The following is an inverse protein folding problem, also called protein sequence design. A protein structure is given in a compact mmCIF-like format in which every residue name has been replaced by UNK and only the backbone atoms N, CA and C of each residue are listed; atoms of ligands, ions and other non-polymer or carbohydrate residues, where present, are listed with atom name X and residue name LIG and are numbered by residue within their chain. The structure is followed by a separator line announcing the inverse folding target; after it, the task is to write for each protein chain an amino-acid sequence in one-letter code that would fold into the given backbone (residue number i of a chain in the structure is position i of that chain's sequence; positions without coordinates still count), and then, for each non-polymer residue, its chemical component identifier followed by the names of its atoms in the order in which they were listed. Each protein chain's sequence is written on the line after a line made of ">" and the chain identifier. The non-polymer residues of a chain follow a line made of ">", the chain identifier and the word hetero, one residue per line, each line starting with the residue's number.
data_IF_896652984502
#
_entry.id   IF_896652984502
#
_cell.length_a   1.000
_cell.length_b   1.000
_cell.length_c   1.000
_cell.angle_alpha   90.00
_cell.angle_beta   90.00
_cell.angle_gamma   90.00
#
_symmetry.space_group_name_H-M   'P 1'
#
loop_
_entity.id
_entity.type
_entity.pdbx_description
1 polymer ?
#
# COMPACT_ATOMS: atom_id res chain seq x y z
N UNK A 1 -51.24 45.81 -40.83
CA UNK A 1 -50.30 45.01 -40.56
C UNK A 1 -49.81 44.95 -38.97
N UNK A 2 -50.42 43.79 -38.14
CA UNK A 2 -50.28 43.42 -36.62
C UNK A 2 -48.99 42.78 -36.79
N UNK A 3 -48.56 42.71 -35.62
CA UNK A 3 -47.05 42.23 -35.40
C UNK A 3 -47.52 41.58 -33.86
N UNK A 4 -47.64 40.10 -33.94
CA UNK A 4 -47.47 39.19 -32.89
C UNK A 4 -46.32 38.93 -32.28
N UNK A 5 -45.67 39.45 -31.26
CA UNK A 5 -44.52 39.13 -30.69
C UNK A 5 -45.38 38.08 -29.73
N UNK A 6 -44.17 37.04 -30.34
CA UNK A 6 -44.61 35.12 -29.42
C UNK A 6 -43.52 35.43 -29.14
N UNK A 7 -43.23 35.67 -27.55
CA UNK A 7 -42.07 35.12 -26.54
C UNK A 7 -41.99 33.59 -26.07
N UNK A 8 -41.29 32.71 -26.39
CA UNK A 8 -41.22 31.60 -26.06
C UNK A 8 -40.69 31.45 -24.73
N UNK A 9 -41.12 30.88 -23.50
CA UNK A 9 -40.24 31.18 -22.29
C UNK A 9 -39.43 29.68 -22.35
N UNK A 10 -38.43 29.76 -22.15
CA UNK A 10 -37.14 28.94 -22.18
C UNK A 10 -36.82 28.15 -21.36
N UNK A 11 -37.30 27.15 -21.36
CA UNK A 11 -37.17 26.28 -19.56
C UNK A 11 -35.50 25.84 -19.65
N UNK A 12 -35.27 26.27 -19.01
CA UNK A 12 -33.32 26.07 -18.36
C UNK A 12 -33.51 25.89 -16.90
N UNK A 13 -34.77 25.83 -16.53
CA UNK A 13 -34.34 25.45 -14.85
C UNK A 13 -34.94 24.48 -14.16
N UNK A 14 -34.95 23.30 -14.79
CA UNK A 14 -35.27 21.93 -14.53
C UNK A 14 -34.17 21.11 -13.92
N UNK A 15 -32.75 21.78 -14.19
CA UNK A 15 -31.32 20.85 -13.67
C UNK A 15 -30.93 20.68 -12.43
N UNK A 16 -31.73 22.47 -11.85
CA UNK A 16 -31.27 22.78 -10.87
C UNK A 16 -32.06 21.88 -9.56
N UNK A 17 -33.51 21.90 -9.94
CA UNK A 17 -34.23 20.67 -9.48
C UNK A 17 -34.16 19.74 -8.74
N UNK A 18 -33.43 18.85 -10.36
CA UNK A 18 -33.15 17.54 -10.16
C UNK A 18 -32.24 17.62 -9.53
N UNK A 19 -30.95 18.25 -9.87
CA UNK A 19 -29.82 18.11 -9.20
C UNK A 19 -29.78 18.35 -7.39
N UNK A 20 -31.05 19.23 -7.36
CA UNK A 20 -31.24 19.21 -5.38
C UNK A 20 -31.79 18.32 -5.01
N UNK A 21 -32.93 17.23 -6.00
CA UNK A 21 -33.53 16.01 -5.53
C UNK A 21 -32.50 14.86 -4.84
N UNK A 22 -31.43 14.84 -6.17
CA UNK A 22 -30.24 14.29 -6.17
C UNK A 22 -29.50 14.12 -4.68
N UNK A 23 -28.96 15.12 -4.72
CA UNK A 23 -28.36 15.57 -3.24
C UNK A 23 -29.11 15.39 -2.26
N UNK A 24 -30.47 15.80 -1.98
CA UNK A 24 -31.20 15.22 -1.08
C UNK A 24 -31.02 13.48 -0.41
N UNK A 25 -31.58 13.42 -1.60
CA UNK A 25 -31.70 11.82 -1.62
C UNK A 25 -30.28 11.01 -1.26
N UNK A 26 -29.08 11.39 -1.58
CA UNK A 26 -28.05 10.98 -1.23
C UNK A 26 -27.42 11.29 0.46
N UNK A 27 -27.57 12.53 0.32
CA UNK A 27 -27.70 13.05 1.49
C UNK A 27 -28.60 11.76 2.84
N UNK A 28 -29.95 11.86 2.42
CA UNK A 28 -30.36 10.83 3.11
C UNK A 28 -29.79 9.81 3.12
N UNK A 29 -29.60 8.90 2.35
CA UNK A 29 -28.85 7.71 2.03
C UNK A 29 -27.69 7.57 2.91
N UNK A 30 -26.30 8.72 3.16
CA UNK A 30 -25.30 8.28 4.06
C UNK A 30 -26.01 8.63 5.46
N UNK A 31 -26.90 9.15 5.61
CA UNK A 31 -27.29 9.74 7.22
C UNK A 31 -28.16 8.26 8.10
N UNK A 32 -28.74 8.01 6.51
CA UNK A 32 -29.38 6.54 7.32
C UNK A 32 -28.50 5.17 6.99
N UNK A 33 -27.48 5.24 6.64
CA UNK A 33 -26.31 4.24 6.93
C UNK A 33 -25.06 4.69 6.59
N UNK A 34 -24.98 5.11 7.88
CA UNK A 34 -23.26 5.34 8.13
C UNK A 34 -22.64 4.38 8.07
N UNK A 35 -21.46 4.49 7.34
CA UNK A 35 -20.24 3.83 7.16
C UNK A 35 -19.17 3.99 7.75
N UNK A 36 -18.80 3.19 8.47
CA UNK A 36 -17.66 3.58 9.79
C UNK A 36 -15.97 2.89 9.29
N UNK A 37 -15.23 3.42 8.89
CA UNK A 37 -13.67 3.21 8.48
C UNK A 37 -12.62 3.42 9.23
N UNK A 38 -11.73 2.40 8.97
CA UNK A 38 -10.49 2.50 9.74
C UNK A 38 -9.72 2.66 9.22
N UNK A 39 -8.51 3.31 9.18
CA UNK A 39 -7.22 3.91 8.86
C UNK A 39 -5.61 3.71 9.81
N UNK A 40 -5.02 2.97 9.23
CA UNK A 40 -3.85 2.88 10.08
C UNK A 40 -2.62 3.65 9.31
N UNK A 41 -2.04 4.08 10.42
CA UNK A 41 -0.79 4.65 9.26
C UNK A 41 0.27 4.27 10.65
N UNK A 42 1.67 3.87 9.95
CA UNK A 42 2.33 3.02 10.61
C UNK A 42 3.53 3.80 10.86
N UNK A 43 4.81 3.72 11.41
CA UNK A 43 5.86 4.19 11.07
C UNK A 43 6.65 4.37 10.10
N UNK A 44 6.69 2.61 9.41
CA UNK A 44 7.93 2.15 8.50
C UNK A 44 6.93 1.59 7.78
N UNK A 45 7.46 1.17 6.35
CA UNK A 45 6.70 0.42 5.38
C UNK A 45 6.91 -0.70 5.51
N UNK A 46 8.62 -1.56 6.36
CA UNK A 46 8.55 -2.63 6.35
C UNK A 46 9.21 -2.94 7.91
N UNK A 47 9.57 -3.99 9.28
CA UNK A 47 9.87 -4.58 9.77
C UNK A 47 10.84 -5.46 9.80
N UNK A 48 11.52 -5.48 10.51
CA UNK A 48 12.63 -6.87 11.09
C UNK A 48 12.04 -7.71 11.83
N UNK A 49 12.34 -8.80 12.35
CA UNK A 49 12.41 -9.37 13.60
C UNK A 49 12.91 -8.99 14.61
N UNK A 50 12.41 -8.80 15.75
CA UNK A 50 12.89 -7.94 16.68
C UNK A 50 12.50 -6.57 16.54
N UNK A 51 11.93 -6.05 16.11
CA UNK A 51 11.50 -4.37 15.63
C UNK A 51 9.95 -4.63 16.67
N UNK A 52 9.44 -3.31 16.88
CA UNK A 52 8.43 -3.20 17.20
C UNK A 52 7.55 -2.35 16.17
N UNK A 53 6.23 -2.51 15.79
CA UNK A 53 5.37 -2.02 14.69
C UNK A 53 4.76 -0.84 15.20
N UNK A 54 4.92 0.01 15.47
CA UNK A 54 4.44 1.65 15.97
C UNK A 54 3.29 2.02 15.09
N UNK A 55 1.98 2.40 15.50
CA UNK A 55 1.22 3.08 14.19
C UNK A 55 -0.04 3.67 15.09
N UNK A 56 -0.77 4.30 14.13
CA UNK A 56 -2.00 5.64 14.65
C UNK A 56 -3.13 4.87 13.90
N UNK A 57 -4.07 4.48 14.61
CA UNK A 57 -5.48 4.47 14.22
C UNK A 57 -6.27 5.55 14.05
N UNK A 58 -7.37 5.56 12.66
CA UNK A 58 -8.15 6.49 12.80
C UNK A 58 -9.45 5.89 12.45
N UNK A 59 -10.33 6.35 13.09
CA UNK A 59 -11.55 5.80 13.28
C UNK A 59 -12.61 7.22 12.02
N UNK A 60 -13.01 6.70 11.08
CA UNK A 60 -13.91 7.77 10.27
C UNK A 60 -15.50 7.11 10.52
N UNK A 61 -16.43 8.24 9.58
CA UNK A 61 -17.21 7.82 9.26
C UNK A 61 -18.18 8.80 8.03
N UNK A 62 -18.82 8.24 6.89
CA UNK A 62 -19.79 8.78 5.59
C UNK A 62 -17.95 9.37 5.25
N UNK A 63 -18.53 10.45 5.21
CA UNK A 63 -17.33 11.68 4.70
C UNK A 63 -15.93 12.19 5.21
N UNK A 64 -15.66 10.89 5.90
CA UNK A 64 -14.12 10.32 6.53
C UNK A 64 -14.19 11.65 7.85
N UNK A 65 -15.51 12.23 8.16
CA UNK A 65 -15.35 12.40 9.92
C UNK A 65 -15.53 11.74 11.10
N UNK A 66 -14.76 12.20 11.82
CA UNK A 66 -14.77 11.52 13.05
C UNK A 66 -15.31 10.59 13.75
N UNK A 67 -15.53 9.52 13.45
CA UNK A 67 -16.48 8.58 14.01
C UNK A 67 -16.77 8.65 16.02
N UNK A 68 -17.73 9.33 15.96
CA UNK A 68 -18.44 8.95 17.85
C UNK A 68 -18.85 7.54 18.15
N UNK A 69 -19.04 6.51 16.66
CA UNK A 69 -19.72 4.95 17.50
C UNK A 69 -19.22 4.29 17.79
N UNK A 70 -17.97 3.62 17.27
CA UNK A 70 -17.06 2.57 17.91
C UNK A 70 -15.96 3.10 18.66
N UNK A 71 -15.97 2.50 19.70
CA UNK A 71 -15.25 2.63 20.74
C UNK A 71 -13.80 1.84 21.37
N UNK A 72 -13.92 1.02 20.02
CA UNK A 72 -12.38 -0.30 20.15
C UNK A 72 -12.63 0.00 18.56
N UNK A 73 -11.17 -0.39 17.93
CA UNK A 73 -10.50 -1.17 16.80
C UNK A 73 -9.60 -2.22 17.43
N UNK A 74 -10.42 -3.22 16.56
CA UNK A 74 -9.46 -4.65 16.68
C UNK A 74 -8.51 -4.66 15.34
N UNK A 75 -7.05 -4.78 15.49
CA UNK A 75 -6.02 -4.86 14.81
C UNK A 75 -5.43 -6.64 14.75
N UNK A 76 -5.55 -7.53 13.60
CA UNK A 76 -5.42 -8.93 13.45
C UNK A 76 -4.06 -8.65 12.00
N UNK A 77 -3.09 -9.34 12.63
CA UNK A 77 -1.88 -9.50 12.00
C UNK A 77 -2.26 -10.66 11.45
N UNK A 78 -2.03 -11.68 10.21
CA UNK A 78 -2.66 -12.41 9.30
C UNK A 78 -0.95 -12.57 9.13
N UNK A 79 -0.69 -14.58 8.96
CA UNK A 79 0.79 -14.81 8.37
C UNK A 79 0.13 -14.74 6.96
N UNK A 80 1.64 -15.50 6.68
CA UNK A 80 1.56 -15.47 4.89
C UNK A 80 0.56 -16.64 4.32
N UNK A 81 0.23 -16.81 5.55
CA UNK A 81 -0.81 -19.03 5.28
C UNK A 81 -2.31 -17.89 5.76
N UNK A 82 -2.62 -17.40 5.84
CA UNK A 82 -3.86 -16.27 6.27
C UNK A 82 -4.41 -16.69 7.78
N UNK A 83 -3.30 -17.27 8.34
CA UNK A 83 -3.60 -18.16 9.78
C UNK A 83 -3.51 -16.87 10.35
N UNK A 84 -3.96 -16.14 11.46
CA UNK A 84 -3.73 -15.47 12.59
C UNK A 84 -2.97 -15.50 13.43
N UNK A 85 -1.97 -14.75 13.41
CA UNK A 85 -0.67 -14.62 14.35
C UNK A 85 -1.08 -13.88 15.62
N UNK A 86 -1.69 -12.88 15.80
CA UNK A 86 -1.74 -11.47 16.88
C UNK A 86 -2.89 -10.93 16.17
N UNK A 87 -3.53 -10.88 17.29
CA UNK A 87 -4.72 -9.73 17.65
C UNK A 87 -4.64 -8.88 18.60
N UNK A 88 -4.73 -7.29 18.49
CA UNK A 88 -4.75 -6.30 19.59
C UNK A 88 -5.97 -5.35 19.51
N UNK A 89 -6.59 -5.03 20.95
CA UNK A 89 -8.07 -4.38 20.82
C UNK A 89 -7.21 -2.89 20.91
N UNK A 90 -7.44 -2.06 20.42
CA UNK A 90 -7.40 -0.76 20.78
C UNK A 90 -8.58 0.52 21.06
N UNK A 91 -8.33 0.79 22.53
CA UNK A 91 -9.39 1.63 22.73
C UNK A 91 -9.38 3.25 21.98
N UNK A 92 -10.13 3.60 21.34
CA UNK A 92 -10.31 4.90 20.99
C UNK A 92 -10.64 5.82 21.47
N UNK A 93 -9.70 7.03 21.49
CA UNK A 93 -10.27 8.22 22.19
C UNK A 93 -10.37 9.49 21.33
N UNK A 94 -11.61 9.82 21.13
CA UNK A 94 -11.57 10.66 20.25
C UNK A 94 -11.68 10.16 18.73
N UNK A 95 -12.04 9.65 18.37
CA UNK A 95 -11.78 8.64 16.98
C UNK A 95 -10.13 8.38 16.63
N UNK A 96 -9.31 8.71 17.95
CA UNK A 96 -8.04 7.78 17.34
C UNK A 96 -8.01 7.07 18.42
N UNK A 97 -6.89 6.04 17.76
CA UNK A 97 -5.99 5.58 18.88
C UNK A 97 -4.38 5.04 18.69
N UNK A 98 -3.63 4.70 19.55
CA UNK A 98 -2.60 3.93 19.31
C UNK A 98 -1.94 2.66 19.40
N UNK A 99 -1.27 2.29 18.76
CA UNK A 99 -1.04 1.05 19.27
C UNK A 99 0.64 1.01 18.77
N UNK A 100 0.38 -0.31 19.57
CA UNK A 100 2.25 -1.39 19.15
C UNK A 100 2.27 -2.68 18.74
N UNK A 101 2.83 -3.30 18.50
CA UNK A 101 3.00 -4.86 18.12
C UNK A 101 4.56 -5.56 17.91
N UNK A 102 5.25 -5.87 19.04
CA UNK A 102 6.66 -6.26 19.09
C UNK A 102 6.78 -7.75 17.64
N UNK A 103 7.60 -7.39 17.01
CA UNK A 103 7.55 -8.41 16.49
C UNK A 103 8.85 -9.72 16.89
N UNK A 104 8.46 -10.43 17.55
CA UNK A 104 8.43 -11.06 18.58
C UNK A 104 9.42 -12.43 17.82
N UNK A 105 10.67 -12.87 17.79
CA UNK A 105 11.23 -14.33 17.58
C UNK A 105 10.18 -15.44 17.12
N UNK A 106 9.92 -15.56 18.07
CA UNK A 106 8.67 -16.83 18.48
C UNK A 106 7.24 -16.69 17.95
N UNK A 107 7.35 -15.49 17.48
CA UNK A 107 5.57 -15.64 17.04
C UNK A 107 5.71 -15.35 15.27
N UNK A 108 6.86 -14.49 14.86
CA UNK A 108 7.18 -14.02 13.50
C UNK A 108 8.32 -14.81 12.65
N UNK A 109 8.32 -14.75 11.97
CA UNK A 109 9.14 -15.38 10.68
C UNK A 109 9.56 -14.89 9.39
N UNK A 110 10.68 -14.64 9.01
CA UNK A 110 10.80 -13.81 7.68
C UNK A 110 9.52 -14.05 6.56
N UNK A 111 8.62 -13.14 5.99
CA UNK A 111 7.58 -13.55 5.00
C UNK A 111 6.92 -12.04 4.84
N UNK A 112 5.75 -12.26 4.43
CA UNK A 112 4.70 -11.29 3.85
C UNK A 112 3.05 -11.91 4.75
N UNK A 113 3.31 -10.79 5.52
CA UNK A 113 2.09 -10.40 6.46
C UNK A 113 0.62 -9.31 6.25
N UNK A 114 -0.22 -9.66 6.64
CA UNK A 114 -1.21 -8.73 5.97
C UNK A 114 -1.61 -8.27 7.91
N UNK A 115 -1.95 -6.91 7.44
CA UNK A 115 -2.75 -6.17 8.95
C UNK A 115 -3.86 -5.85 8.58
N UNK A 116 -5.10 -6.39 9.19
CA UNK A 116 -6.13 -5.94 9.02
C UNK A 116 -6.88 -5.24 10.43
N UNK A 117 -7.81 -4.35 10.12
CA UNK A 117 -8.29 -3.17 10.92
C UNK A 117 -9.76 -2.75 11.15
N UNK A 118 -10.23 -3.23 12.00
CA UNK A 118 -12.05 -2.89 11.81
C UNK A 118 -12.25 -3.09 13.00
N UNK A 119 -13.96 -2.78 13.25
CA UNK A 119 -14.42 -2.45 14.25
C UNK A 119 -16.09 -3.33 14.38
N UNK A 120 -16.58 -3.43 15.56
CA UNK A 120 -17.67 -4.42 15.46
C UNK A 120 -18.85 -4.09 14.76
N UNK A 121 -18.88 -2.63 14.40
CA UNK A 121 -19.83 -2.06 14.20
C UNK A 121 -19.69 -2.66 12.34
N UNK A 122 -18.62 -2.71 11.67
CA UNK A 122 -18.15 -3.22 10.32
C UNK A 122 -18.33 -4.71 10.35
N UNK A 123 -18.57 -5.46 11.38
CA UNK A 123 -18.87 -6.85 10.96
C UNK A 123 -20.26 -7.05 10.35
N UNK A 124 -21.40 -6.27 10.45
CA UNK A 124 -22.55 -5.68 10.05
C UNK A 124 -22.25 -5.14 8.50
N UNK A 125 -21.49 -4.73 7.95
CA UNK A 125 -21.51 -4.19 7.30
C UNK A 125 -20.89 -4.68 5.76
N UNK A 126 -19.76 -5.95 6.26
CA UNK A 126 -19.20 -6.74 6.05
C UNK A 126 -17.52 -6.54 6.10
N UNK A 127 -16.77 -7.64 5.10
CA UNK A 127 -15.14 -7.09 5.50
C UNK A 127 -14.65 -6.54 4.23
N UNK A 128 -15.52 -6.20 3.33
CA UNK A 128 -15.10 -5.29 2.33
C UNK A 128 -14.56 -3.60 2.64
N UNK A 129 -15.20 -3.43 3.99
CA UNK A 129 -14.80 -2.04 4.63
C UNK A 129 -13.80 -2.12 5.93
N UNK A 130 -12.89 -3.39 5.98
CA UNK A 130 -11.75 -3.28 6.72
C UNK A 130 -10.48 -2.38 6.21
N UNK A 131 -10.11 -1.98 6.54
CA UNK A 131 -8.38 -1.94 6.48
C UNK A 131 -8.00 -3.20 6.40
N UNK A 132 -7.08 -3.11 5.34
CA UNK A 132 -6.11 -4.15 5.02
C UNK A 132 -4.59 -3.76 4.33
N UNK A 133 -3.83 -4.00 4.65
CA UNK A 133 -2.11 -3.69 3.95
C UNK A 133 -1.08 -4.76 4.44
N UNK A 134 -1.11 -5.30 3.36
CA UNK A 134 0.44 -5.60 3.19
C UNK A 134 1.68 -5.52 3.49
N UNK A 135 2.53 -5.90 5.17
CA UNK A 135 3.40 -5.66 5.47
C UNK A 135 4.27 -6.21 5.12
N UNK A 136 5.96 -6.33 4.79
CA UNK A 136 6.97 -7.02 4.85
C UNK A 136 7.63 -7.10 6.35
N UNK A 137 7.64 -8.50 6.57
CA UNK A 137 8.41 -8.51 7.61
C UNK A 137 10.12 -9.34 7.63
N UNK A 138 10.85 -8.84 7.31
CA UNK A 138 12.62 -8.97 7.07
C UNK A 138 13.28 -9.72 8.37
N UNK A 139 14.22 -10.42 7.98
CA UNK A 139 15.34 -10.72 9.45
C UNK A 139 16.30 -10.01 9.52
N UNK A 140 16.73 -9.21 10.52
CA UNK A 140 17.62 -8.49 11.18
C UNK A 140 19.28 -8.70 10.87
N UNK A 141 19.15 -10.53 10.15
CA UNK A 141 20.41 -10.42 9.71
C UNK A 141 20.76 -9.74 8.94
N UNK A 142 21.44 -8.19 9.11
CA UNK A 142 22.37 -7.65 8.78
C UNK A 142 22.38 -7.52 7.07
N UNK A 143 21.27 -7.10 6.66
CA UNK A 143 21.17 -6.99 4.56
C UNK A 143 22.37 -5.59 4.67
N UNK A 144 23.63 -5.29 5.04
CA UNK A 144 24.02 -4.21 4.66
C UNK A 144 24.23 -3.78 3.74
N UNK A 145 23.54 -4.06 2.43
CA UNK A 145 23.95 -4.01 0.93
C UNK A 145 22.34 -3.48 0.56
N UNK A 146 22.93 -1.99 0.37
CA UNK A 146 21.95 -1.14 -0.51
C UNK A 146 21.96 -0.84 -1.76
N UNK A 147 21.27 -1.36 -3.01
CA UNK A 147 21.32 -1.06 -4.34
C UNK A 147 20.57 0.16 -4.99
N UNK A 148 21.16 0.03 -6.29
CA UNK A 148 20.64 1.36 -6.88
C UNK A 148 20.81 0.62 -8.28
N UNK A 149 19.64 0.64 -9.26
CA UNK A 149 19.66 -0.48 -10.18
C UNK A 149 18.87 0.79 -11.47
N UNK A 150 19.73 0.75 -12.59
CA UNK A 150 19.78 1.75 -14.12
C UNK A 150 19.23 0.83 -15.03
N UNK A 151 17.85 0.95 -15.79
CA UNK A 151 18.05 0.30 -16.65
C UNK A 151 18.34 1.32 -18.04
N UNK A 152 18.57 0.50 -19.16
CA UNK A 152 18.54 1.04 -20.49
C UNK A 152 17.98 0.18 -21.23
N UNK A 153 17.63 0.53 -22.04
CA UNK A 153 17.19 -0.44 -23.42
C UNK A 153 17.69 0.53 -24.58
N UNK A 154 17.94 -0.45 -25.41
CA UNK A 154 18.40 -0.11 -27.17
C UNK A 154 18.55 -1.25 -27.79
N UNK A 155 17.94 -0.35 -29.21
CA UNK A 155 17.82 -1.86 -30.16
C UNK A 155 19.09 -2.13 -31.00
N UNK A 156 19.31 -3.40 -30.96
CA UNK A 156 20.31 -4.02 -32.10
C UNK A 156 20.26 -5.10 -32.59
N UNK A 157 20.21 -4.59 -33.94
CA UNK A 157 19.89 -5.80 -34.89
C UNK A 157 18.55 -6.13 -34.65
N UNK A 158 17.27 -4.90 -34.75
CA UNK A 158 16.19 -5.30 -34.68
C UNK A 158 15.72 -6.18 -32.99
N UNK A 159 16.75 -6.67 -32.58
CA UNK A 159 16.29 -7.20 -31.01
C UNK A 159 16.93 -5.78 -29.89
N UNK A 160 15.58 -5.82 -28.90
CA UNK A 160 15.49 -4.87 -27.49
C UNK A 160 16.77 -5.97 -26.93
N UNK A 161 17.83 -4.90 -26.80
CA UNK A 161 18.82 -5.18 -26.27
C UNK A 161 18.88 -4.31 -24.59
N UNK A 162 18.59 -4.73 -23.77
CA UNK A 162 18.59 -4.54 -22.06
C UNK A 162 19.93 -4.09 -21.72
N UNK A 163 20.32 -3.34 -21.26
CA UNK A 163 21.61 -3.39 -19.67
C UNK A 163 21.20 -2.82 -18.73
N UNK A 164 21.26 -3.50 -17.69
CA UNK A 164 21.25 -3.06 -16.21
C UNK A 164 21.98 -3.09 -15.74
N UNK A 165 22.67 -1.43 -15.01
CA UNK A 165 23.53 -1.03 -14.06
C UNK A 165 23.30 -1.26 -12.60
N UNK A 166 23.80 -2.13 -12.31
CA UNK A 166 23.77 -1.65 -10.41
C UNK A 166 24.48 -1.55 -9.82
N UNK A 167 25.05 -0.52 -9.12
CA UNK A 167 25.37 -0.57 -8.39
C UNK A 167 25.09 -0.74 -6.84
N UNK A 168 26.17 -1.23 -5.81
CA UNK A 168 26.36 -1.87 -4.55
C UNK A 168 26.91 -1.20 -3.12
N UNK A 169 26.40 -0.97 -2.14
CA UNK A 169 27.06 -0.17 -1.06
C UNK A 169 26.61 -0.50 -0.03
N UNK A 170 27.04 -0.11 0.82
CA UNK A 170 26.69 -0.58 2.08
C UNK A 170 25.90 1.02 2.42
N UNK A 171 25.25 0.93 4.24
CA UNK A 171 24.61 2.36 4.84
C UNK A 171 25.37 3.59 4.84
N UNK A 172 26.63 3.27 4.83
CA UNK A 172 27.79 4.66 4.96
C UNK A 172 28.02 4.66 3.89
N UNK A 173 27.84 3.89 2.69
CA UNK A 173 28.38 4.65 1.31
C UNK A 173 28.96 3.84 0.90
N UNK A 174 30.02 2.78 0.99
CA UNK A 174 31.58 2.50 1.27
C UNK A 174 30.79 1.29 0.05
N UNK A 175 31.27 1.00 -1.47
CA UNK A 175 30.91 -0.01 -2.46
C UNK A 175 31.30 -1.24 -1.98
N UNK A 176 30.26 -1.95 -2.29
CA UNK A 176 31.13 -3.76 -2.28
C UNK A 176 31.75 -3.87 -3.35
N UNK A 177 33.07 -3.34 -2.99
CA UNK A 177 34.18 -3.43 -4.43
C UNK A 177 34.65 -5.53 -4.20
N UNK A 178 34.44 -5.55 -5.85
CA UNK A 178 35.20 -7.20 -5.80
C UNK A 178 34.19 -8.41 -5.23
N UNK A 179 32.54 -7.95 -5.45
CA UNK A 179 32.58 -9.21 -4.45
C UNK A 179 31.61 -9.78 -5.64
N UNK A 180 31.04 -11.21 -5.40
CA UNK A 180 31.00 -12.14 -6.48
C UNK A 180 29.11 -11.96 -6.50
N UNK A 181 28.67 -11.35 -7.34
CA UNK A 181 27.28 -11.16 -7.30
C UNK A 181 26.43 -12.31 -8.01
N UNK A 182 24.76 -13.06 -7.82
CA UNK A 182 24.27 -13.45 -8.91
C UNK A 182 22.94 -12.90 -9.38
N UNK A 183 22.90 -12.78 -10.14
CA UNK A 183 21.40 -12.08 -10.80
C UNK A 183 20.53 -12.71 -11.78
N UNK A 184 19.32 -12.48 -11.44
CA UNK A 184 18.07 -12.89 -12.15
C UNK A 184 16.98 -11.99 -13.01
N UNK A 185 16.82 -11.93 -14.28
CA UNK A 185 16.19 -11.12 -14.52
C UNK A 185 14.50 -12.20 -14.96
N UNK A 186 13.50 -11.31 -14.13
CA UNK A 186 12.30 -12.59 -14.14
C UNK A 186 11.20 -11.89 -14.58
N UNK A 187 10.39 -12.27 -15.05
CA UNK A 187 8.97 -11.15 -15.56
C UNK A 187 7.89 -12.49 -15.36
N UNK A 188 6.81 -12.24 -14.49
CA UNK A 188 5.91 -12.62 -14.18
C UNK A 188 6.62 -13.55 -13.29
N UNK A 189 6.25 -15.00 -13.73
CA UNK A 189 7.09 -16.38 -13.06
C UNK A 189 7.82 -16.96 -14.04
N UNK A 190 7.96 -16.29 -15.62
CA UNK A 190 9.26 -16.83 -16.06
C UNK A 190 10.91 -16.06 -15.92
N UNK A 191 11.59 -17.13 -15.88
CA UNK A 191 13.02 -16.68 -16.16
C UNK A 191 13.69 -16.08 -17.43
N UNK A 192 13.96 -14.88 -17.61
CA UNK A 192 14.18 -14.57 -18.98
C UNK A 192 15.35 -14.58 -18.86
N UNK A 193 16.32 -14.17 -18.21
CA UNK A 193 17.92 -14.75 -17.62
C UNK A 193 17.98 -14.83 -16.99
N UNK A 194 19.76 -15.59 -16.41
CA UNK A 194 20.18 -15.86 -15.38
C UNK A 194 21.32 -15.51 -15.26
N UNK A 195 22.58 -15.18 -14.54
CA UNK A 195 23.64 -15.07 -14.49
C UNK A 195 24.33 -15.00 -12.87
N UNK A 196 26.18 -14.70 -13.39
CA UNK A 196 27.04 -14.19 -12.17
C UNK A 196 27.92 -13.37 -12.88
N UNK A 197 28.48 -12.40 -11.60
CA UNK A 197 29.64 -11.03 -11.96
C UNK A 197 30.21 -10.98 -10.89
N UNK A 198 31.48 -10.31 -10.93
CA UNK A 198 32.21 -9.41 -9.95
C UNK A 198 31.62 -8.28 -10.05
N UNK A 199 31.29 -7.33 -9.11
CA UNK A 199 31.38 -5.92 -8.70
C UNK A 199 32.82 -5.86 -9.13
N UNK A 200 32.76 -4.29 -9.76
CA UNK A 200 33.59 -3.46 -10.36
C UNK A 200 34.26 -2.97 -8.43
N UNK A 201 35.73 -2.04 -8.47
CA UNK A 201 36.15 -1.61 -7.68
C UNK A 201 35.14 -1.28 -6.53
N UNK A 202 34.30 0.02 -7.52
CA UNK A 202 33.45 0.95 -6.92
C UNK A 202 31.89 0.19 -6.99
N UNK A 203 32.17 -0.91 -6.84
CA UNK A 203 30.70 -1.89 -6.17
C UNK A 203 29.73 -1.39 -7.14
N UNK A 204 29.86 -1.62 -8.78
CA UNK A 204 29.32 -1.42 -9.70
C UNK A 204 29.16 -2.56 -10.57
N UNK A 205 27.97 -3.29 -10.96
CA UNK A 205 28.41 -4.14 -12.19
C UNK A 205 27.76 -3.72 -12.97
N UNK A 206 27.35 -4.02 -14.12
CA UNK A 206 26.89 -3.88 -15.81
C UNK A 206 26.32 -5.37 -16.30
N UNK A 207 24.92 -5.19 -16.67
CA UNK A 207 24.57 -7.03 -17.11
C UNK A 207 23.59 -6.37 -18.52
N UNK A 208 24.52 -7.29 -19.34
CA UNK A 208 23.64 -7.11 -20.58
C UNK A 208 22.88 -8.18 -21.06
N UNK A 209 21.30 -8.07 -21.31
CA UNK A 209 20.32 -9.16 -22.19
C UNK A 209 19.34 -9.00 -23.28
N UNK A 210 18.86 -10.20 -23.50
CA UNK A 210 18.52 -9.77 -25.31
C UNK A 210 17.08 -10.36 -24.46
N UNK A 211 16.30 -9.17 -24.95
CA UNK A 211 14.80 -9.68 -24.63
C UNK A 211 14.17 -10.07 -26.01
N UNK A 212 13.52 -11.81 -25.82
CA UNK A 212 12.57 -12.30 -26.90
C UNK A 212 11.36 -12.11 -27.02
#
# INVERSE_FOLDING_TARGET
>A
MFAAIFSSSAFAQNDAAVLNQIMVKTDKIYHSFPIEKVYLHFDKPYYAIGDTIWFKAYLTIGNHEPSPLSKIIYVDILGPRDSLIQGIKLQVKNSVAWGNIPVSQYAFKKGNYRIVAFTNFMNNTGPAYFFSKNMVIGDAVNNTVSTQIALKSTIVNKLPKISAGIYYKDDEGNPFSEKKVSWTVQKEDETIAKGKGITYKNGFIDIAFYKY
#
